data_IF_910564595905
#
_entry.id   IF_910564595905
#
_cell.length_a   1.000
_cell.length_b   1.000
_cell.length_c   1.000
_cell.angle_alpha   90.00
_cell.angle_beta   90.00
_cell.angle_gamma   90.00
#
_symmetry.space_group_name_H-M   'P 1'
#
loop_
_entity.id
_entity.type
_entity.pdbx_description
1 polymer ?
#
# COMPACT_ATOMS: atom_id res chain seq x y z
N UNK A 1 3.20 9.95 -10.43
CA UNK A 1 2.59 8.83 -11.09
C UNK A 1 1.47 8.51 -9.43
N UNK A 2 0.42 8.30 -9.37
CA UNK A 2 -0.56 7.67 -8.46
C UNK A 2 -0.60 6.49 -8.07
N UNK A 3 -0.51 6.05 -7.16
CA UNK A 3 -0.88 4.50 -6.87
C UNK A 3 -2.32 4.24 -6.31
N UNK A 4 -3.32 3.24 -6.65
CA UNK A 4 -4.32 2.75 -5.76
C UNK A 4 -4.52 1.57 -5.59
N UNK A 5 -4.89 1.24 -4.67
CA UNK A 5 -5.03 -0.23 -4.22
C UNK A 5 -6.32 -0.33 -3.74
N UNK A 6 -6.68 -1.39 -4.18
CA UNK A 6 -8.48 -1.77 -4.50
C UNK A 6 -8.58 -2.90 -3.47
N UNK A 7 -9.07 -3.04 -2.67
CA UNK A 7 -9.51 -3.92 -1.58
C UNK A 7 -10.45 -5.13 -2.05
N UNK A 8 -10.26 -6.72 -2.44
CA UNK A 8 -11.25 -7.21 -2.67
C UNK A 8 -11.04 -8.72 -1.47
N UNK A 9 -12.85 -9.54 -1.41
CA UNK A 9 -12.27 -10.57 -0.39
C UNK A 9 -13.06 -11.57 -1.98
N UNK A 10 -12.14 -12.50 -2.00
CA UNK A 10 -12.16 -13.44 -3.28
C UNK A 10 -13.06 -12.77 -4.21
N UNK A 11 -13.63 -12.48 -4.99
CA UNK A 11 -14.51 -12.26 -6.33
C UNK A 11 -15.31 -10.78 -5.62
N UNK A 12 -15.59 -10.30 -4.46
CA UNK A 12 -16.07 -8.82 -3.89
C UNK A 12 -15.16 -8.07 -3.51
N UNK A 13 -15.67 -6.92 -3.99
CA UNK A 13 -15.38 -5.62 -3.68
C UNK A 13 -15.32 -5.83 -1.55
N UNK A 14 -14.45 -5.63 -1.31
CA UNK A 14 -14.51 -5.24 0.44
C UNK A 14 -15.65 -4.10 0.45
N UNK A 15 -16.39 -3.93 1.50
CA UNK A 15 -16.94 -3.17 1.94
C UNK A 15 -17.17 -2.93 3.57
N UNK A 16 -16.49 -2.22 3.92
CA UNK A 16 -16.71 -1.95 5.46
C UNK A 16 -17.92 -1.47 6.57
N UNK A 17 -17.94 -2.18 7.28
CA UNK A 17 -19.28 -2.60 8.14
C UNK A 17 -20.40 -3.07 7.88
N UNK A 18 -20.47 -3.25 6.23
CA UNK A 18 -21.50 -3.99 5.83
C UNK A 18 -21.49 -5.32 4.75
N UNK A 19 -20.22 -5.34 4.70
CA UNK A 19 -19.69 -6.82 3.64
C UNK A 19 -19.78 -7.63 4.78
N UNK A 20 -20.24 -8.74 4.11
CA UNK A 20 -20.31 -10.30 5.08
C UNK A 20 -19.68 -11.60 4.15
N UNK A 21 -18.77 -11.99 4.47
CA UNK A 21 -17.51 -12.97 3.91
C UNK A 21 -17.45 -14.32 4.93
N UNK A 22 -17.04 -15.07 4.22
CA UNK A 22 -16.55 -16.90 4.34
C UNK A 22 -15.38 -16.53 3.84
N UNK A 23 -14.63 -17.38 5.18
CA UNK A 23 -13.15 -17.76 5.22
C UNK A 23 -13.62 -18.99 4.64
N UNK A 24 -11.93 -19.61 5.03
CA UNK A 24 -11.58 -20.75 3.95
C UNK A 24 -11.81 -22.55 5.30
N UNK A 25 -12.53 -21.87 6.87
CA UNK A 25 -13.31 -22.45 7.39
C UNK A 25 -14.40 -22.46 7.43
N UNK A 26 -15.42 -22.10 7.06
CA UNK A 26 -16.78 -22.10 6.47
C UNK A 26 -17.61 -20.73 7.59
N UNK A 27 -16.50 -19.86 8.66
CA UNK A 27 -16.92 -19.02 9.01
C UNK A 27 -17.29 -17.51 8.45
N UNK A 28 -18.65 -16.94 9.05
CA UNK A 28 -18.69 -15.24 8.67
C UNK A 28 -18.16 -14.80 9.34
N UNK A 29 -17.95 -13.80 8.51
CA UNK A 29 -17.00 -12.31 9.18
C UNK A 29 -17.36 -10.80 8.37
N UNK A 30 -17.43 -9.88 8.74
CA UNK A 30 -17.11 -8.24 8.48
C UNK A 30 -15.80 -7.82 8.75
N UNK A 31 -15.76 -6.98 8.17
CA UNK A 31 -13.98 -5.94 8.22
C UNK A 31 -15.05 -4.66 8.41
N UNK A 32 -14.25 -4.10 9.59
CA UNK A 32 -14.53 -2.85 10.29
C UNK A 32 -13.67 -2.29 9.80
N UNK A 33 -12.39 -2.32 9.87
CA UNK A 33 -11.33 -1.80 9.56
C UNK A 33 -10.43 -2.32 8.46
N UNK A 34 -9.73 -1.79 7.97
CA UNK A 34 -8.75 -2.23 7.18
C UNK A 34 -7.70 -0.81 6.81
N UNK A 35 -6.31 -0.87 7.69
CA UNK A 35 -5.72 0.03 7.48
C UNK A 35 -4.10 -0.36 7.95
N UNK A 36 -3.26 -0.16 6.78
CA UNK A 36 -1.84 -0.64 6.76
C UNK A 36 -1.20 0.32 6.10
N UNK A 37 0.01 0.20 6.36
CA UNK A 37 1.38 0.84 5.57
C UNK A 37 1.93 0.19 4.17
N UNK A 38 2.08 1.01 3.10
CA UNK A 38 2.74 0.51 2.18
C UNK A 38 3.96 1.26 1.90
N UNK A 39 5.20 0.74 2.45
CA UNK A 39 6.38 1.33 2.28
C UNK A 39 7.12 0.74 1.08
N UNK A 40 8.54 1.15 0.59
CA UNK A 40 9.91 0.82 0.04
C UNK A 40 9.41 0.70 -1.02
N UNK A 41 8.82 1.78 -1.83
CA UNK A 41 8.46 1.74 -3.32
C UNK A 41 9.81 1.61 -4.27
N UNK A 42 9.74 0.61 -5.21
CA UNK A 42 10.87 0.71 -6.37
C UNK A 42 9.98 0.24 -7.41
N UNK A 43 10.46 1.45 -8.52
CA UNK A 43 9.73 0.86 -9.83
C UNK A 43 10.65 0.14 -10.64
N UNK A 44 10.51 -0.75 -11.92
CA UNK A 44 11.21 -1.34 -12.95
C UNK A 44 10.93 -0.83 -14.25
N UNK A 45 11.95 -0.25 -15.00
CA UNK A 45 11.43 0.11 -16.30
C UNK A 45 11.98 -0.94 -17.35
N UNK A 46 10.90 -0.46 -18.65
CA UNK A 46 10.88 -1.77 -19.51
C UNK A 46 12.19 -2.45 -19.92
N UNK A 47 13.59 -1.72 -19.62
CA UNK A 47 14.41 -2.34 -19.26
C UNK A 47 15.18 -2.93 -17.90
N UNK A 48 14.05 -2.91 -17.49
CA UNK A 48 15.23 -4.01 -16.47
C UNK A 48 15.56 -2.89 -15.50
N UNK A 49 16.00 -1.56 -15.39
CA UNK A 49 16.60 -0.73 -15.01
C UNK A 49 15.65 -0.17 -13.41
N UNK A 50 15.91 -0.36 -12.06
CA UNK A 50 15.10 0.21 -11.29
C UNK A 50 15.59 1.51 -11.26
N UNK A 51 14.25 1.92 -10.02
CA UNK A 51 14.55 3.26 -9.57
C UNK A 51 13.39 3.02 -8.05
N UNK A 52 14.51 3.32 -7.22
CA UNK A 52 14.35 3.46 -5.98
C UNK A 52 13.82 4.59 -5.47
N UNK A 53 12.37 4.61 -4.74
CA UNK A 53 11.78 6.04 -4.45
C UNK A 53 12.51 6.33 -2.85
N UNK A 54 12.69 7.48 -2.81
CA UNK A 54 13.40 8.21 -1.46
C UNK A 54 12.41 7.71 -0.23
N UNK A 55 13.47 6.92 0.42
CA UNK A 55 12.77 6.44 1.83
C UNK A 55 12.10 7.76 2.49
N UNK A 56 12.58 9.02 2.61
CA UNK A 56 11.23 10.18 3.31
C UNK A 56 10.12 10.40 2.28
N UNK A 57 10.35 9.85 1.03
CA UNK A 57 8.90 10.02 0.15
C UNK A 57 8.21 8.43 -0.55
N UNK A 58 8.27 7.62 0.48
CA UNK A 58 8.32 6.12 0.58
C UNK A 58 7.36 5.72 1.81
N UNK A 59 6.35 6.45 2.19
CA UNK A 59 5.61 5.60 3.57
C UNK A 59 4.41 6.24 3.57
N UNK A 60 3.24 5.50 2.95
CA UNK A 60 2.14 6.07 3.03
C UNK A 60 1.40 4.99 4.07
N UNK A 61 0.06 5.62 4.34
CA UNK A 61 -0.82 4.60 4.84
C UNK A 61 -1.82 4.96 3.81
N UNK A 62 -2.00 3.39 3.80
CA UNK A 62 -3.64 3.21 3.28
C UNK A 62 -4.51 3.12 3.97
N UNK A 63 -5.97 3.25 3.75
CA UNK A 63 -7.00 3.35 4.63
C UNK A 63 -8.30 3.15 4.19
N UNK A 64 -9.06 1.80 4.30
CA UNK A 64 -10.23 1.58 3.06
C UNK A 64 -10.99 2.60 3.39
N UNK A 65 -11.35 3.39 4.79
CA UNK A 65 -12.43 4.14 5.03
C UNK A 65 -12.16 5.23 4.34
N UNK A 66 -11.10 5.82 3.97
CA UNK A 66 -11.00 7.17 2.99
C UNK A 66 -10.07 7.16 1.65
N UNK A 67 -11.60 7.16 0.71
CA UNK A 67 -11.52 7.14 -0.53
C UNK A 67 -10.34 8.21 -1.55
N UNK A 68 -9.86 8.95 -0.37
CA UNK A 68 -8.48 10.03 -1.30
C UNK A 68 -7.35 9.01 -0.85
N UNK A 69 -7.07 8.25 0.19
CA UNK A 69 -5.81 7.68 0.43
C UNK A 69 -4.83 7.22 -0.51
N UNK A 70 -4.83 7.69 -1.87
CA UNK A 70 -3.91 7.94 -2.91
C UNK A 70 -2.46 7.87 -3.24
N UNK A 71 -1.17 6.98 -2.66
CA UNK A 71 0.25 7.49 -2.57
C UNK A 71 0.63 8.26 -3.98
N UNK A 72 1.34 9.52 -3.99
CA UNK A 72 1.55 10.37 -5.16
C UNK A 72 3.14 10.23 -5.10
N UNK A 73 3.52 9.72 -5.95
CA UNK A 73 5.22 9.54 -6.35
C UNK A 73 5.75 10.69 -7.44
N UNK A 74 6.72 11.38 -6.79
CA UNK A 74 7.50 11.98 -7.78
C UNK A 74 8.25 11.08 -8.26
N UNK A 75 8.56 10.50 -9.40
CA UNK A 75 9.73 9.69 -10.37
C UNK A 75 10.04 10.15 -11.30
N UNK A 76 10.79 9.80 -12.08
CA UNK A 76 11.45 10.45 -13.19
C UNK A 76 10.40 9.62 -14.42
N UNK A 77 10.36 10.50 -15.31
CA UNK A 77 9.49 10.28 -16.74
C UNK A 77 9.84 8.70 -17.57
N UNK A 78 8.86 8.11 -17.75
CA UNK A 78 9.33 6.65 -18.18
C UNK A 78 8.27 5.83 -17.93
N UNK A 79 8.87 4.56 -19.05
CA UNK A 79 7.62 3.67 -18.86
C UNK A 79 7.93 2.45 -17.95
N UNK A 80 7.28 2.45 -17.11
CA UNK A 80 7.72 0.87 -15.55
C UNK A 80 6.73 -0.46 -16.02
N UNK A 81 7.24 -1.15 -15.91
CA UNK A 81 6.93 -2.21 -16.14
C UNK A 81 6.72 -3.43 -14.63
N UNK A 82 7.15 -2.99 -13.96
CA UNK A 82 6.88 -3.49 -12.48
C UNK A 82 6.90 -2.44 -11.52
N UNK A 83 6.10 -2.68 -10.36
CA UNK A 83 6.01 -1.84 -8.83
C UNK A 83 6.45 -3.00 -7.84
N UNK A 84 7.03 -2.72 -7.28
CA UNK A 84 7.73 -3.35 -5.87
C UNK A 84 7.26 -2.42 -4.73
N UNK A 85 7.30 -3.21 -3.79
CA UNK A 85 6.33 -2.46 -2.47
C UNK A 85 6.65 -3.44 -1.14
N UNK A 86 6.91 -3.64 0.31
CA UNK A 86 6.30 -3.80 1.33
C UNK A 86 4.67 -3.58 1.82
N UNK A 87 4.53 -4.41 2.42
CA UNK A 87 3.20 -4.42 3.08
C UNK A 87 3.76 -4.16 4.73
N UNK A 88 3.66 -2.76 5.14
CA UNK A 88 4.35 -2.65 6.83
C UNK A 88 5.30 -1.67 6.65
N UNK A 89 5.91 -1.81 7.71
CA UNK A 89 7.02 -0.45 8.09
C UNK A 89 8.38 -1.56 8.09
N UNK A 90 9.85 -0.89 7.61
CA UNK A 90 10.92 -1.71 7.75
C UNK A 90 11.29 -1.57 9.58
N UNK A 91 12.31 -2.85 9.92
CA UNK A 91 12.88 -2.29 11.36
C UNK A 91 13.21 -1.22 11.43
N UNK A 92 14.49 -0.54 10.60
CA UNK A 92 15.31 0.03 10.57
C UNK A 92 14.50 1.40 10.61
N UNK A 93 13.56 1.63 10.21
CA UNK A 93 12.67 2.97 9.93
C UNK A 93 11.98 3.10 11.47
N UNK A 94 11.46 1.52 12.06
CA UNK A 94 10.81 1.82 13.24
C UNK A 94 11.75 2.10 14.57
N UNK A 95 13.24 2.20 14.39
CA UNK A 95 13.82 2.53 15.19
C UNK A 95 14.14 4.28 15.03
N UNK A 96 14.25 4.78 13.94
CA UNK A 96 14.63 6.47 13.89
C UNK A 96 14.22 7.53 15.23
N UNK A 97 14.44 8.47 15.10
CA UNK A 97 13.62 9.46 15.76
C UNK A 97 12.08 9.57 15.22
N UNK A 98 11.20 10.25 16.18
CA UNK A 98 9.74 10.44 16.35
C UNK A 98 9.25 11.60 14.54
N UNK A 99 10.32 12.19 14.80
CA UNK A 99 10.31 13.48 13.35
C UNK A 99 10.58 12.83 12.03
N UNK A 100 11.42 11.26 12.12
CA UNK A 100 11.46 11.12 10.70
C UNK A 100 10.15 9.95 10.52
N UNK A 101 9.72 9.36 11.70
CA UNK A 101 8.80 7.90 11.21
C UNK A 101 7.32 9.01 10.61
N UNK A 102 7.55 9.90 10.15
CA UNK A 102 5.89 10.34 8.93
C UNK A 102 5.96 9.57 8.29
N UNK A 103 4.31 9.27 7.91
CA UNK A 103 3.75 8.70 6.64
C UNK A 103 2.50 8.71 6.66
#
# INVERSE_FOLDING_TARGET
>A
MTLEFDHVVGSNDLRLNTGSYTNAAGETYSVRALRYFISNIVLVNTNGTEYVVPQDSSYFIIDESMAAAKPTLKIPEGEYAQLRFTVGIDSLRSTMPLSQRLG
#
